data_IF_203322755115
#
_entry.id   IF_203322755115
#
_cell.length_a   1.000
_cell.length_b   1.000
_cell.length_c   1.000
_cell.angle_alpha   90.00
_cell.angle_beta   90.00
_cell.angle_gamma   90.00
#
_symmetry.space_group_name_H-M   'P 1'
#
loop_
_entity.id
_entity.type
_entity.pdbx_description
1 polymer ?
#
# COMPACT_ATOMS: atom_id res chain seq x y z
N UNK A 1 -25.81 8.71 21.04
CA UNK A 1 -24.54 7.45 20.17
C UNK A 1 -24.75 7.17 19.05
N UNK A 2 -24.36 7.53 17.78
CA UNK A 2 -25.68 8.04 17.47
C UNK A 2 -25.75 7.38 15.93
N UNK A 3 -24.79 7.43 15.23
CA UNK A 3 -25.12 6.65 13.78
C UNK A 3 -23.22 6.24 13.55
N UNK A 4 -22.62 7.79 13.72
CA UNK A 4 -21.01 7.68 13.15
C UNK A 4 -20.19 6.21 14.18
N UNK A 5 -20.40 5.87 15.15
CA UNK A 5 -19.50 4.73 16.17
C UNK A 5 -20.56 3.89 15.39
N UNK A 6 -21.73 3.61 15.13
CA UNK A 6 -22.12 2.62 13.87
C UNK A 6 -21.48 2.17 13.05
N UNK A 7 -21.05 2.94 11.86
CA UNK A 7 -20.78 3.04 10.94
C UNK A 7 -18.94 2.86 10.95
N UNK A 8 -18.48 2.96 12.22
CA UNK A 8 -17.15 3.00 12.01
C UNK A 8 -17.13 1.06 13.01
N UNK A 9 -17.88 0.74 12.84
CA UNK A 9 -17.50 -0.96 13.28
C UNK A 9 -17.31 -1.81 11.82
N UNK A 10 -18.29 -1.00 11.00
CA UNK A 10 -18.33 -1.40 9.84
C UNK A 10 -17.08 -1.58 8.64
N UNK A 11 -16.44 -0.02 8.77
CA UNK A 11 -14.80 0.39 8.25
C UNK A 11 -13.83 0.08 9.11
N UNK A 12 -13.70 -0.60 10.27
CA UNK A 12 -12.65 -1.05 10.92
C UNK A 12 -12.63 -2.24 11.77
N UNK A 13 -11.92 -3.17 10.85
CA UNK A 13 -11.67 -4.88 10.85
C UNK A 13 -10.68 -5.30 11.59
N UNK A 14 -10.37 -6.17 12.00
CA UNK A 14 -9.34 -6.95 13.18
C UNK A 14 -9.24 -6.76 14.70
N UNK A 15 -8.09 -5.96 15.24
CA UNK A 15 -7.76 -5.96 16.32
C UNK A 15 -8.55 -4.91 16.94
N UNK A 16 -9.28 -4.66 17.95
CA UNK A 16 -10.23 -3.75 18.66
C UNK A 16 -11.65 -3.83 18.04
N UNK A 17 -11.63 -4.51 16.96
CA UNK A 17 -13.13 -4.72 16.89
C UNK A 17 -14.34 -5.07 17.64
N UNK A 18 -15.57 -3.89 17.62
CA UNK A 18 -16.51 -4.14 18.70
C UNK A 18 -17.26 -5.33 18.47
N UNK A 19 -17.02 -5.72 16.65
CA UNK A 19 -18.26 -6.64 16.82
C UNK A 19 -17.39 -7.74 15.77
N UNK A 20 -18.33 -9.00 15.81
CA UNK A 20 -17.31 -9.83 15.16
C UNK A 20 -17.83 -9.85 13.33
N UNK A 21 -17.06 -10.48 12.26
CA UNK A 21 -17.64 -9.82 11.09
C UNK A 21 -18.69 -10.42 10.92
N UNK A 22 -19.03 -12.61 11.25
CA UNK A 22 -20.53 -12.42 11.46
C UNK A 22 -21.44 -12.17 11.88
N UNK A 23 -21.50 -10.62 13.36
CA UNK A 23 -22.89 -10.24 13.38
C UNK A 23 -23.16 -9.21 12.91
N UNK A 24 -21.60 -8.32 11.46
CA UNK A 24 -22.00 -7.23 11.17
C UNK A 24 -22.14 -8.03 9.58
N UNK A 25 -22.08 -9.01 8.98
CA UNK A 25 -22.56 -9.70 8.11
C UNK A 25 -24.05 -10.09 8.32
N UNK A 26 -24.62 -10.91 9.44
CA UNK A 26 -25.40 -10.91 9.66
C UNK A 26 -26.80 -9.53 9.63
N UNK A 27 -26.02 -8.76 10.58
CA UNK A 27 -26.70 -7.27 10.43
C UNK A 27 -26.59 -6.75 8.70
N UNK A 28 -26.80 -6.51 7.85
CA UNK A 28 -26.54 -6.38 7.01
C UNK A 28 -27.58 -7.31 5.87
N UNK A 29 -27.35 -8.34 6.25
CA UNK A 29 -28.73 -9.93 5.24
C UNK A 29 -30.13 -9.01 5.80
N UNK A 30 -30.14 -8.68 7.43
CA UNK A 30 -31.58 -8.90 7.84
C UNK A 30 -31.87 -7.09 8.30
N UNK A 31 -30.98 -6.08 7.38
CA UNK A 31 -31.09 -4.75 7.25
C UNK A 31 -30.57 -4.44 5.81
N UNK A 32 -31.48 -3.91 5.13
CA UNK A 32 -30.84 -3.45 3.76
C UNK A 32 -30.88 -2.16 3.74
N UNK A 33 -31.12 -1.32 4.70
CA UNK A 33 -30.98 -0.06 5.37
C UNK A 33 -29.26 0.44 5.84
N UNK A 34 -28.98 -0.57 5.64
CA UNK A 34 -27.09 -0.44 6.53
C UNK A 34 -26.55 -0.17 4.98
N UNK A 35 -26.73 -1.08 4.15
CA UNK A 35 -25.69 -0.73 3.14
C UNK A 35 -26.40 0.70 2.28
N UNK A 36 -27.43 0.85 2.39
CA UNK A 36 -28.20 2.31 1.85
C UNK A 36 -27.41 3.68 2.95
N UNK A 37 -27.27 3.59 4.30
CA UNK A 37 -26.69 4.26 4.96
C UNK A 37 -25.22 4.23 4.71
N UNK A 38 -24.22 3.34 4.31
CA UNK A 38 -22.86 3.46 4.35
C UNK A 38 -22.68 3.68 2.40
N UNK A 39 -24.05 3.48 1.89
CA UNK A 39 -23.09 4.89 0.53
C UNK A 39 -23.80 6.10 0.45
N UNK A 40 -24.64 6.66 1.48
CA UNK A 40 -24.92 7.60 1.83
C UNK A 40 -23.68 8.63 3.12
N UNK A 41 -23.01 8.06 3.37
CA UNK A 41 -21.68 8.22 4.51
C UNK A 41 -20.74 9.62 3.48
N UNK A 42 -21.15 10.59 4.28
CA UNK A 42 -21.00 12.05 3.45
C UNK A 42 -19.08 12.00 3.72
N UNK A 43 -18.19 11.99 3.03
CA UNK A 43 -17.04 12.25 2.78
C UNK A 43 -16.44 13.16 3.71
N UNK A 44 -17.39 14.36 4.40
CA UNK A 44 -16.94 15.45 5.41
C UNK A 44 -16.96 15.13 6.92
N UNK A 45 -17.59 13.80 7.11
CA UNK A 45 -18.31 13.34 8.53
C UNK A 45 -17.09 12.75 9.17
N UNK A 46 -16.23 12.10 8.75
CA UNK A 46 -14.66 11.91 9.05
C UNK A 46 -13.69 12.41 8.08
N UNK A 47 -13.05 13.60 8.99
CA UNK A 47 -11.97 13.94 8.83
C UNK A 47 -11.40 13.14 9.53
N UNK A 48 -10.08 12.41 8.09
CA UNK A 48 -8.95 11.94 8.31
C UNK A 48 -7.57 12.48 8.05
N UNK A 49 -6.85 12.40 8.81
CA UNK A 49 -5.36 13.15 8.97
C UNK A 49 -4.79 12.30 8.32
N UNK A 50 -4.29 13.28 6.93
CA UNK A 50 -3.32 12.53 6.20
C UNK A 50 -3.16 12.91 4.68
N UNK A 51 -2.16 13.01 4.08
CA UNK A 51 -1.87 13.49 2.45
C UNK A 51 -2.84 12.13 1.90
N UNK A 52 -3.70 13.00 0.92
CA UNK A 52 -4.82 12.45 0.02
C UNK A 52 -6.37 12.49 0.51
N UNK A 53 -6.66 13.44 0.33
CA UNK A 53 -7.94 14.51 -0.07
C UNK A 53 -8.97 13.63 0.97
N UNK A 54 -10.26 14.07 0.81
CA UNK A 54 -11.73 13.88 1.46
C UNK A 54 -11.80 12.14 1.03
N UNK A 55 -12.85 11.96 2.30
CA UNK A 55 -13.12 10.71 1.65
C UNK A 55 -13.57 9.10 2.49
N UNK A 56 -14.16 8.27 2.50
CA UNK A 56 -14.37 7.39 3.41
C UNK A 56 -13.20 5.86 3.26
N UNK A 57 -12.78 5.57 4.62
CA UNK A 57 -11.40 4.57 4.78
C UNK A 57 -11.66 3.47 5.05
N UNK A 58 -11.71 2.59 4.52
CA UNK A 58 -11.55 0.98 5.35
C UNK A 58 -10.35 0.88 6.11
N UNK A 59 -10.42 0.40 6.89
CA UNK A 59 -9.04 0.03 7.67
C UNK A 59 -9.30 -1.49 8.65
N UNK A 60 -8.37 -2.20 7.81
CA UNK A 60 -8.30 -3.33 8.70
C UNK A 60 -6.85 -3.87 8.88
N UNK A 61 -6.70 -3.62 10.52
CA UNK A 61 -5.60 -3.83 11.16
C UNK A 61 -5.76 -5.18 12.02
N UNK A 62 -4.94 -6.15 11.57
CA UNK A 62 -4.88 -7.58 11.93
C UNK A 62 -3.74 -8.14 12.44
N UNK A 63 -2.52 -8.40 13.25
CA UNK A 63 -1.24 -8.28 13.28
C UNK A 63 -0.91 -9.96 13.66
N UNK A 64 -0.69 -10.01 12.25
CA UNK A 64 0.02 -11.39 12.01
C UNK A 64 -1.19 -11.77 11.13
N UNK A 65 -2.35 -11.71 10.89
CA UNK A 65 -3.56 -12.27 10.41
C UNK A 65 -3.99 -13.24 11.40
N UNK A 66 -4.19 -12.75 13.06
CA UNK A 66 -4.60 -13.59 13.90
C UNK A 66 -5.95 -13.71 14.14
N UNK A 67 -7.01 -12.43 13.60
CA UNK A 67 -8.43 -12.44 13.93
C UNK A 67 -9.25 -13.01 12.91
N UNK A 68 -8.78 -11.80 11.78
CA UNK A 68 -9.65 -12.21 10.54
C UNK A 68 -9.11 -13.37 9.41
N UNK A 69 -8.18 -13.63 9.95
CA UNK A 69 -7.62 -14.88 8.65
C UNK A 69 -7.96 -16.04 9.17
N UNK A 70 -8.73 -15.95 10.42
CA UNK A 70 -9.49 -17.64 10.75
C UNK A 70 -11.16 -17.18 10.67
N UNK A 71 -11.54 -16.06 9.95
CA UNK A 71 -12.46 -15.51 10.31
C UNK A 71 -13.56 -15.86 8.49
N UNK A 72 -14.32 -17.29 8.73
CA UNK A 72 -14.89 -17.24 7.73
C UNK A 72 -16.22 -16.03 7.00
N UNK A 73 -16.30 -15.69 8.11
CA UNK A 73 -17.08 -14.11 7.31
C UNK A 73 -16.63 -12.92 6.76
N UNK A 74 -15.19 -12.61 7.14
CA UNK A 74 -14.52 -11.82 6.81
C UNK A 74 -14.65 -11.43 5.70
N UNK A 75 -14.90 -12.54 4.83
CA UNK A 75 -14.64 -12.27 3.08
C UNK A 75 -16.47 -11.92 2.43
N UNK A 76 -17.56 -12.57 3.22
CA UNK A 76 -18.59 -12.19 3.01
C UNK A 76 -18.82 -11.11 3.50
N UNK A 77 -18.27 -10.20 4.53
CA UNK A 77 -18.33 -8.94 4.74
C UNK A 77 -17.91 -7.71 4.44
N UNK A 78 -16.54 -7.85 3.19
CA UNK A 78 -15.98 -7.28 2.41
C UNK A 78 -16.62 -7.27 1.10
N UNK A 79 -16.68 -8.41 1.03
CA UNK A 79 -17.99 -8.29 -0.59
C UNK A 79 -18.95 -7.67 -0.72
N UNK A 80 -19.88 -7.04 0.50
CA UNK A 80 -20.55 -5.99 0.53
C UNK A 80 -20.18 -4.72 0.52
N UNK A 81 -18.63 -4.38 1.04
CA UNK A 81 -18.28 -3.05 0.90
C UNK A 81 -17.42 -2.79 -0.10
N UNK A 82 -17.69 -3.89 -1.07
CA UNK A 82 -17.18 -3.43 -2.50
C UNK A 82 -18.54 -2.86 -3.41
N UNK A 83 -19.51 -2.55 -2.78
CA UNK A 83 -20.44 -2.03 -3.92
C UNK A 83 -19.99 -0.49 -4.38
N UNK A 84 -20.23 -0.25 -5.75
CA UNK A 84 -20.00 0.89 -6.16
C UNK A 84 -20.16 1.98 -5.41
N UNK A 85 -21.51 1.76 -5.02
CA UNK A 85 -22.28 2.90 -4.37
C UNK A 85 -21.81 3.42 -2.53
N UNK A 86 -20.45 2.40 -2.51
CA UNK A 86 -20.51 2.68 -1.26
C UNK A 86 -19.24 3.70 -1.38
N UNK A 87 -19.07 4.65 -1.18
CA UNK A 87 -17.37 5.69 -1.41
C UNK A 87 -15.92 5.13 -0.76
N UNK A 88 -15.64 4.05 -0.62
CA UNK A 88 -14.81 4.00 -0.24
C UNK A 88 -13.36 4.24 -1.15
N UNK A 89 -12.65 5.75 -0.53
CA UNK A 89 -11.57 5.78 -1.25
C UNK A 89 -10.37 5.24 -0.88
N UNK A 90 -10.13 5.29 0.40
CA UNK A 90 -9.06 4.59 0.67
C UNK A 90 -9.16 3.20 1.77
N UNK A 91 -8.07 2.41 0.98
CA UNK A 91 -8.02 1.09 2.05
C UNK A 91 -6.43 1.17 2.48
N UNK A 92 -6.71 0.82 3.89
CA UNK A 92 -5.28 0.73 5.25
C UNK A 92 -5.20 -0.58 5.64
N UNK A 93 -3.83 -1.46 5.24
CA UNK A 93 -3.79 -2.80 5.74
C UNK A 93 -2.69 -3.08 6.34
N UNK A 94 -2.82 -3.50 7.68
CA UNK A 94 -2.02 -3.13 8.77
C UNK A 94 -1.83 -4.47 9.41
N UNK A 95 -0.62 -4.90 9.55
CA UNK A 95 0.21 -5.63 10.11
C UNK A 95 -0.02 -7.32 9.66
N UNK A 96 -0.61 -7.37 8.40
CA UNK A 96 -1.37 -8.86 7.62
C UNK A 96 -0.45 -9.77 7.29
N UNK A 97 -0.12 -11.11 7.49
CA UNK A 97 0.22 -11.96 7.13
C UNK A 97 -0.50 -12.92 6.41
N UNK A 98 -0.04 -13.07 5.03
CA UNK A 98 -0.24 -14.17 4.07
C UNK A 98 -0.18 -15.18 4.64
N UNK A 99 1.24 -15.50 5.14
CA UNK A 99 1.04 -17.02 5.49
C UNK A 99 0.49 -17.77 6.83
N UNK A 100 0.07 -16.62 7.30
CA UNK A 100 -1.33 -17.28 8.76
C UNK A 100 -2.50 -16.94 8.08
N UNK A 101 -2.93 -17.52 7.00
CA UNK A 101 -4.41 -17.65 6.20
C UNK A 101 -4.28 -18.83 5.95
N UNK A 102 -5.37 -19.46 5.91
CA UNK A 102 -5.92 -21.02 5.47
C UNK A 102 -5.96 -20.95 3.78
N UNK A 103 -6.61 -20.24 3.20
CA UNK A 103 -6.34 -19.69 2.00
C UNK A 103 -6.27 -18.51 1.61
N UNK A 104 -4.69 -18.28 0.68
CA UNK A 104 -4.26 -16.82 0.50
C UNK A 104 -5.26 -16.55 -0.66
N UNK A 105 -5.80 -17.43 -1.13
CA UNK A 105 -6.71 -16.91 -2.62
C UNK A 105 -7.95 -16.13 -2.47
N UNK A 106 -8.44 -16.84 -1.41
CA UNK A 106 -10.07 -15.89 -0.43
C UNK A 106 -9.66 -15.04 0.37
N UNK A 107 -8.07 -14.68 0.63
CA UNK A 107 -7.55 -13.60 1.26
C UNK A 107 -6.88 -12.68 0.81
N UNK A 108 -6.67 -12.67 -0.71
CA UNK A 108 -6.21 -11.76 -2.10
C UNK A 108 -7.89 -11.40 -2.31
N UNK A 109 -8.58 -12.33 -2.74
CA UNK A 109 -10.08 -11.53 -3.08
C UNK A 109 -10.51 -10.93 -2.79
N UNK A 110 -10.69 -11.12 -1.04
CA UNK A 110 -11.61 -10.19 -0.21
C UNK A 110 -10.88 -8.97 -0.01
N UNK A 111 -9.38 -8.63 -0.52
CA UNK A 111 -8.88 -7.47 -0.37
C UNK A 111 -8.50 -7.06 -1.62
N UNK A 112 -9.06 -7.27 -2.89
CA UNK A 112 -8.55 -6.74 -4.14
C UNK A 112 -9.82 -6.47 -4.60
N UNK A 113 -10.25 -5.37 -5.76
CA UNK A 113 -11.51 -5.22 -6.32
C UNK A 113 -12.12 -4.47 -5.91
N UNK A 114 -11.42 -3.40 -4.97
CA UNK A 114 -12.36 -1.88 -4.66
C UNK A 114 -12.65 -0.98 -5.93
N UNK A 115 -14.15 -0.41 -6.62
CA UNK A 115 -14.03 0.24 -8.15
C UNK A 115 -13.31 1.29 -7.48
N UNK A 116 -13.24 2.04 -6.26
CA UNK A 116 -13.18 3.22 -6.01
C UNK A 116 -11.87 3.86 -5.20
N UNK A 117 -11.11 2.72 -4.83
CA UNK A 117 -10.42 3.18 -4.11
C UNK A 117 -8.80 3.69 -4.89
N UNK A 118 -8.58 4.93 -4.34
CA UNK A 118 -7.52 5.65 -5.07
C UNK A 118 -6.23 5.97 -4.19
N UNK A 119 -6.12 5.52 -2.89
CA UNK A 119 -5.11 5.61 -2.19
C UNK A 119 -5.23 4.14 -1.01
N UNK A 120 -4.10 3.58 -1.36
CA UNK A 120 -3.46 2.34 -0.62
C UNK A 120 -2.56 2.29 0.37
N UNK A 121 -2.35 1.87 1.53
CA UNK A 121 -1.56 2.30 2.96
C UNK A 121 -1.83 0.66 3.05
N UNK A 122 -0.25 0.30 3.01
CA UNK A 122 0.27 -0.53 3.65
C UNK A 122 1.36 -0.45 4.35
N UNK A 123 0.90 -0.77 5.59
CA UNK A 123 2.09 -0.74 7.30
C UNK A 123 1.53 -2.79 7.41
N UNK A 124 3.45 -3.03 7.42
CA UNK A 124 3.90 -3.91 8.13
C UNK A 124 3.08 -5.52 7.58
N UNK A 125 2.80 -5.24 6.23
CA UNK A 125 2.15 -6.53 5.45
C UNK A 125 3.21 -7.76 4.95
N UNK A 126 3.33 -8.82 5.29
CA UNK A 126 4.39 -9.53 5.27
C UNK A 126 3.30 -10.64 4.23
N UNK A 127 4.33 -10.62 3.31
CA UNK A 127 3.41 -11.68 1.80
C UNK A 127 4.43 -12.42 0.80
N UNK A 128 4.41 -12.96 -0.01
CA UNK A 128 5.41 -13.26 -1.02
C UNK A 128 5.02 -11.97 -2.14
N UNK A 129 6.52 -12.40 -3.02
CA UNK A 129 6.32 -10.83 -4.35
C UNK A 129 5.40 -10.98 -5.24
N UNK A 130 4.31 -12.12 -6.19
CA UNK A 130 3.58 -12.46 -6.69
C UNK A 130 2.36 -11.94 -6.07
N UNK A 131 2.24 -12.07 -4.40
CA UNK A 131 1.05 -11.61 -3.76
C UNK A 131 0.91 -10.28 -3.74
N UNK A 132 2.31 -9.56 -3.36
CA UNK A 132 2.34 -8.36 -3.26
C UNK A 132 1.35 -7.47 -4.64
N UNK A 133 2.46 -7.60 -6.13
CA UNK A 133 2.19 -7.44 -7.25
C UNK A 133 0.77 -7.56 -7.57
N UNK A 134 -0.14 -8.34 -7.17
CA UNK A 134 -1.29 -9.01 -7.64
C UNK A 134 -2.12 -7.85 -6.71
N UNK A 135 -1.53 -7.57 -5.64
CA UNK A 135 -2.72 -6.81 -4.35
C UNK A 135 -2.98 -5.06 -5.20
N UNK A 136 -1.81 -5.19 -5.40
CA UNK A 136 -1.23 -3.27 -5.83
C UNK A 136 -1.83 -3.27 -7.24
N UNK A 137 -1.95 -4.17 -7.92
CA UNK A 137 -2.76 -4.29 -9.71
C UNK A 137 -3.51 -4.06 -9.52
N UNK A 138 -4.64 -4.48 -8.87
CA UNK A 138 -6.25 -4.78 -8.43
C UNK A 138 -6.71 -3.77 -8.66
N UNK A 139 -6.28 -2.71 -8.50
CA UNK A 139 -6.93 -1.16 -8.14
C UNK A 139 -6.27 -0.26 -9.38
N UNK A 140 -7.58 -0.31 -10.19
CA UNK A 140 -7.15 0.09 -11.33
C UNK A 140 -7.19 1.80 -10.94
N UNK A 141 -7.47 2.54 -10.07
CA UNK A 141 -8.25 3.90 -9.89
C UNK A 141 -6.79 4.74 -9.14
N UNK A 142 -5.80 3.91 -8.38
CA UNK A 142 -4.82 3.61 -7.36
C UNK A 142 -3.76 4.65 -7.46
N UNK A 143 -3.64 5.95 -7.15
CA UNK A 143 -3.09 7.07 -7.38
C UNK A 143 -2.11 7.69 -6.24
N UNK A 144 -2.39 6.61 -5.70
CA UNK A 144 -1.53 7.19 -4.02
C UNK A 144 -1.49 5.85 -3.33
N UNK A 145 -0.01 6.02 -3.60
CA UNK A 145 0.93 4.58 -2.45
C UNK A 145 1.20 4.71 -1.47
N UNK A 146 1.10 4.55 -0.26
CA UNK A 146 2.05 4.37 0.88
C UNK A 146 2.60 2.85 1.06
N UNK A 147 3.76 3.07 1.67
CA UNK A 147 4.32 1.84 2.10
C UNK A 147 5.22 1.97 3.25
N UNK A 148 4.72 1.28 4.40
CA UNK A 148 5.62 0.93 5.50
C UNK A 148 5.75 0.04 6.28
N UNK A 149 6.90 -0.57 6.76
CA UNK A 149 7.22 -1.56 7.61
C UNK A 149 6.99 -3.02 6.38
N UNK A 150 7.05 -2.88 5.67
CA UNK A 150 6.66 -4.47 4.44
C UNK A 150 7.26 -5.36 4.02
N UNK A 151 6.87 -6.41 4.41
CA UNK A 151 8.24 -7.71 4.28
C UNK A 151 7.76 -8.35 2.84
N UNK A 152 8.31 -8.33 2.08
CA UNK A 152 8.31 -9.33 0.44
C UNK A 152 9.25 -9.92 0.57
N UNK A 153 8.54 -11.77 0.96
CA UNK A 153 9.20 -12.43 1.42
C UNK A 153 9.82 -12.89 -0.36
N UNK A 154 10.55 -14.22 -0.54
CA UNK A 154 11.61 -14.28 -1.27
C UNK A 154 11.95 -13.26 -2.20
N UNK A 155 12.00 -12.35 -2.57
CA UNK A 155 12.47 -11.12 -3.42
C UNK A 155 13.79 -10.48 -2.11
N UNK A 156 13.13 -10.73 -0.69
CA UNK A 156 14.40 -10.01 0.07
C UNK A 156 15.31 -11.07 0.23
N UNK A 157 15.01 -12.57 0.14
CA UNK A 157 16.10 -13.80 -0.28
C UNK A 157 16.70 -13.74 -0.91
N UNK A 158 16.40 -13.28 -2.23
CA UNK A 158 17.32 -13.08 -3.96
C UNK A 158 18.55 -12.00 -3.81
N UNK A 159 18.03 -10.99 -2.91
CA UNK A 159 18.62 -9.57 -2.97
C UNK A 159 19.48 -8.84 -1.88
N UNK A 160 19.67 -10.08 -0.60
CA UNK A 160 19.74 -9.60 0.31
C UNK A 160 21.45 -10.62 0.41
N UNK A 161 22.16 -11.06 -0.58
CA UNK A 161 23.25 -11.89 -1.05
C UNK A 161 23.74 -10.61 -1.39
N UNK A 162 23.55 -8.84 -1.77
CA UNK A 162 24.05 -7.71 -2.66
C UNK A 162 24.12 -7.57 -4.19
N UNK A 163 23.41 -8.50 -4.35
CA UNK A 163 23.55 -8.71 -6.08
C UNK A 163 22.54 -7.69 -5.90
N UNK A 164 22.93 -6.49 -7.09
CA UNK A 164 22.75 -5.20 -7.74
C UNK A 164 21.30 -5.73 -7.90
N UNK A 165 20.33 -5.15 -8.47
CA UNK A 165 19.35 -4.90 -9.26
C UNK A 165 20.00 -5.61 -11.38
N UNK A 166 19.94 -6.87 -11.47
CA UNK A 166 20.67 -7.08 -12.59
C UNK A 166 19.77 -6.45 -13.95
N UNK A 167 18.85 -5.98 -13.95
CA UNK A 167 17.84 -6.10 -14.96
C UNK A 167 18.12 -4.33 -15.12
N UNK A 168 18.82 -3.43 -13.96
CA UNK A 168 19.40 -1.99 -14.90
C UNK A 168 20.68 -2.11 -15.34
N UNK A 169 21.32 -3.15 -15.25
CA UNK A 169 22.68 -3.37 -16.36
C UNK A 169 22.06 -3.55 -17.93
N UNK A 170 21.14 -3.99 -18.58
CA UNK A 170 20.65 -4.90 -19.43
C UNK A 170 19.40 -4.12 -19.85
N UNK A 171 18.35 -3.25 -19.48
CA UNK A 171 17.85 -2.65 -19.93
C UNK A 171 17.87 -1.10 -20.10
N UNK A 172 17.34 -0.16 -20.72
CA UNK A 172 17.34 0.74 -20.43
C UNK A 172 16.16 1.47 -20.04
N UNK A 173 16.19 2.85 -18.66
CA UNK A 173 15.15 3.21 -18.42
C UNK A 173 14.19 3.78 -18.81
N UNK A 174 14.37 3.85 -20.44
CA UNK A 174 12.89 3.95 -21.15
C UNK A 174 12.27 3.20 -21.39
N UNK A 175 12.61 1.61 -21.58
CA UNK A 175 12.59 0.35 -21.42
C UNK A 175 12.00 -0.20 -20.38
N UNK A 176 12.56 0.49 -19.23
CA UNK A 176 12.49 0.00 -17.56
C UNK A 176 10.73 0.54 -17.93
N UNK A 177 10.29 2.10 -18.03
CA UNK A 177 9.68 3.05 -17.63
C UNK A 177 8.22 2.51 -19.03
N UNK A 178 8.60 2.12 -19.97
CA UNK A 178 7.68 2.23 -20.73
C UNK A 178 6.88 0.27 -20.62
N UNK A 179 7.58 -0.65 -19.94
CA UNK A 179 6.95 -1.90 -19.58
C UNK A 179 6.44 -1.75 -18.00
N UNK A 180 6.46 -0.91 -17.42
CA UNK A 180 5.90 -0.87 -16.31
C UNK A 180 3.78 -1.15 -16.42
N UNK A 181 3.27 -1.68 -15.46
CA UNK A 181 2.07 -2.21 -15.83
C UNK A 181 1.34 -1.89 -14.23
N UNK A 182 0.24 -1.66 -14.78
CA UNK A 182 -0.55 -1.08 -13.24
C UNK A 182 -1.27 0.37 -13.21
N UNK A 183 -1.89 0.87 -11.80
CA UNK A 183 -1.66 1.95 -11.56
C UNK A 183 -0.73 2.94 -11.92
N UNK A 184 -1.35 4.02 -12.54
CA UNK A 184 -0.56 5.45 -12.78
C UNK A 184 -0.42 5.98 -11.19
N UNK A 185 0.82 6.49 -10.66
CA UNK A 185 0.51 6.65 -9.19
C UNK A 185 0.83 8.16 -9.49
N UNK A 186 0.37 9.27 -9.35
CA UNK A 186 0.73 10.50 -8.27
C UNK A 186 1.48 10.96 -7.47
N UNK A 187 1.15 9.74 -6.11
CA UNK A 187 1.96 9.74 -5.03
C UNK A 187 2.34 8.74 -4.01
N UNK A 188 3.87 8.44 -3.68
CA UNK A 188 4.42 7.32 -3.69
C UNK A 188 4.82 8.04 -2.25
N UNK A 189 4.97 7.01 -1.24
CA UNK A 189 5.50 7.27 -0.13
C UNK A 189 6.19 5.77 1.01
N UNK A 190 7.29 6.19 0.89
CA UNK A 190 7.82 4.60 1.30
C UNK A 190 8.65 4.97 2.72
N UNK A 191 8.29 4.34 3.78
CA UNK A 191 8.99 4.16 5.05
C UNK A 191 9.93 3.07 5.12
N UNK A 192 11.33 3.53 5.55
CA UNK A 192 12.26 2.45 5.26
C UNK A 192 12.75 2.26 6.79
N UNK A 193 12.50 1.05 7.34
CA UNK A 193 12.91 0.86 9.10
C UNK A 193 13.90 -0.20 8.94
N UNK A 194 14.41 -0.94 7.91
CA UNK A 194 15.58 -2.40 7.90
C UNK A 194 16.40 -1.87 6.68
N UNK A 195 17.17 -2.32 6.57
CA UNK A 195 17.94 -2.74 5.45
C UNK A 195 17.49 -3.29 3.90
N UNK A 196 16.27 -4.39 4.69
CA UNK A 196 15.78 -5.20 3.74
C UNK A 196 13.96 -4.34 3.15
N UNK A 197 14.15 -2.94 3.45
CA UNK A 197 12.79 -2.66 3.40
C UNK A 197 13.15 -2.09 1.92
N UNK A 198 15.06 -1.20 2.14
CA UNK A 198 14.99 -0.89 0.61
C UNK A 198 14.70 -1.22 -0.62
N UNK A 199 14.75 -2.84 -0.27
CA UNK A 199 14.19 -3.60 -1.67
C UNK A 199 12.68 -2.99 -2.35
N UNK A 200 12.17 -2.68 -1.86
CA UNK A 200 10.46 -2.27 -2.55
C UNK A 200 10.82 -1.40 -3.46
N UNK A 201 12.23 -0.10 -3.31
CA UNK A 201 12.06 0.44 -4.20
C UNK A 201 13.05 -0.03 -5.55
N UNK A 202 13.66 -1.16 -5.04
CA UNK A 202 13.99 -1.73 -6.88
C UNK A 202 13.11 -2.01 -6.96
N UNK A 203 11.90 -3.10 -6.57
CA UNK A 203 10.45 -3.31 -6.70
C UNK A 203 9.83 -2.74 -7.73
N UNK A 204 9.69 -1.30 -7.59
CA UNK A 204 9.03 -0.14 -8.27
C UNK A 204 10.04 0.37 -9.01
N UNK A 205 10.96 0.07 -9.14
CA UNK A 205 12.03 0.28 -10.41
C UNK A 205 12.57 -0.57 -11.39
N UNK A 206 11.51 -1.30 -11.67
CA UNK A 206 11.67 -2.61 -12.42
C UNK A 206 10.20 -2.80 -13.55
N UNK A 207 11.05 -3.70 -14.69
CA UNK A 207 9.74 -3.60 -15.99
C UNK A 207 8.74 -4.17 -15.55
N UNK A 208 9.19 -5.49 -14.36
CA UNK A 208 7.64 -5.72 -13.34
C UNK A 208 7.24 -5.62 -12.24
N UNK A 209 7.47 -3.85 -12.19
CA UNK A 209 6.59 -2.87 -11.47
C UNK A 209 4.82 -3.21 -10.84
N UNK A 210 4.66 -2.73 -9.94
CA UNK A 210 3.05 -3.17 -10.15
C UNK A 210 2.39 -1.50 -10.13
N UNK A 211 3.22 -1.10 -10.51
CA UNK A 211 2.44 0.31 -10.62
C UNK A 211 3.32 1.06 -11.90
N UNK A 212 3.28 2.21 -12.12
CA UNK A 212 3.28 3.08 -13.45
C UNK A 212 4.33 4.30 -12.57
N UNK A 213 5.12 5.02 -12.80
CA UNK A 213 5.56 6.29 -12.37
C UNK A 213 6.53 7.30 -12.98
N UNK A 214 5.56 7.53 -14.35
CA UNK A 214 5.88 8.65 -15.25
C UNK A 214 5.21 9.63 -14.93
N UNK A 215 4.19 9.30 -14.01
CA UNK A 215 3.54 10.64 -13.51
C UNK A 215 3.42 10.75 -11.94
N UNK A 216 4.39 10.17 -11.24
CA UNK A 216 4.42 10.28 -10.17
C UNK A 216 5.17 12.07 -9.95
N UNK A 217 4.22 12.56 -8.87
CA UNK A 217 4.28 14.06 -8.16
C UNK A 217 4.66 14.23 -7.55
N UNK A 218 4.65 13.50 -5.97
CA UNK A 218 5.17 13.84 -4.61
C UNK A 218 6.02 12.14 -4.41
N UNK A 219 7.16 12.10 -4.28
CA UNK A 219 7.66 11.03 -3.86
C UNK A 219 8.26 11.77 -2.10
N UNK A 220 7.71 10.66 -1.29
CA UNK A 220 8.21 11.11 0.32
C UNK A 220 8.96 10.02 0.29
N UNK A 221 9.98 9.65 0.79
CA UNK A 221 10.82 8.52 1.73
C UNK A 221 11.26 8.79 3.25
N UNK A 222 11.03 8.21 4.23
CA UNK A 222 11.07 7.89 5.28
C UNK A 222 12.07 7.55 5.84
N UNK A 223 12.77 7.48 6.93
CA UNK A 223 14.02 6.86 7.33
C UNK A 223 13.66 6.67 8.95
N UNK A 224 12.94 5.88 9.39
CA UNK A 224 12.95 5.76 10.79
C UNK A 224 13.53 5.15 11.57
N UNK A 225 14.74 4.56 11.08
CA UNK A 225 15.59 3.32 11.80
C UNK A 225 17.45 4.39 11.82
N UNK A 226 17.41 5.66 10.94
CA UNK A 226 18.16 6.13 11.02
C UNK A 226 19.28 5.30 10.19
N UNK A 227 18.94 4.73 9.19
CA UNK A 227 19.89 3.63 8.75
C UNK A 227 20.96 5.04 7.68
N UNK A 228 21.95 4.62 7.26
CA UNK A 228 23.17 5.16 7.04
C UNK A 228 23.19 5.17 5.37
N UNK A 229 23.09 5.93 4.40
CA UNK A 229 22.81 6.24 3.09
C UNK A 229 24.29 5.63 2.55
N UNK A 230 23.52 4.66 1.86
CA UNK A 230 25.19 3.65 1.06
C UNK A 230 24.83 4.10 -0.42
N UNK A 231 26.15 3.78 -0.81
CA UNK A 231 25.60 4.06 -2.41
C UNK A 231 24.63 2.76 -3.20
N UNK A 232 24.53 1.83 -2.79
CA UNK A 232 23.55 1.01 -3.24
C UNK A 232 21.96 1.88 -2.68
N UNK A 233 21.76 2.29 -2.00
CA UNK A 233 20.57 2.95 -1.63
C UNK A 233 20.53 4.33 -2.90
N UNK A 234 21.56 5.64 -2.39
CA UNK A 234 21.61 6.52 -3.69
C UNK A 234 21.33 5.95 -5.08
N UNK A 235 21.74 4.45 -4.98
CA UNK A 235 21.51 4.07 -6.99
C UNK A 235 20.16 3.56 -6.79
N UNK A 236 19.54 3.21 -6.27
CA UNK A 236 18.12 3.03 -5.92
C UNK A 236 17.48 4.03 -6.27
N UNK A 237 17.45 5.12 -5.06
CA UNK A 237 17.12 6.54 -5.39
C UNK A 237 17.21 6.99 -6.82
N UNK A 238 18.16 6.83 -7.34
CA UNK A 238 18.66 8.07 -8.61
C UNK A 238 17.53 6.77 -9.80
N UNK A 239 17.58 5.80 -9.82
CA UNK A 239 16.96 4.61 -10.93
C UNK A 239 15.51 4.89 -10.68
N UNK A 240 14.64 5.31 -9.41
CA UNK A 240 13.67 5.73 -9.24
C UNK A 240 13.17 7.17 -10.04
N UNK A 241 14.06 8.05 -9.48
CA UNK A 241 13.55 9.27 -10.21
C UNK A 241 13.75 9.02 -11.07
N UNK A 242 14.86 8.33 -12.37
CA UNK A 242 15.02 8.19 -13.47
C UNK A 242 13.73 8.19 -14.30
N UNK A 243 13.00 7.25 -13.60
CA UNK A 243 11.78 6.81 -14.17
C UNK A 243 10.43 7.83 -14.37
N UNK A 244 10.67 8.72 -13.11
CA UNK A 244 9.69 10.03 -12.93
C UNK A 244 9.73 10.77 -14.17
N UNK A 245 8.91 11.40 -14.52
CA UNK A 245 9.29 12.34 -15.43
C UNK A 245 8.80 14.18 -15.03
N UNK A 246 7.33 13.95 -14.02
CA UNK A 246 6.46 14.83 -13.29
C UNK A 246 6.84 15.61 -12.19
N UNK A 247 7.64 14.61 -11.28
CA UNK A 247 8.25 14.91 -10.23
C UNK A 247 8.10 16.47 -9.75
N UNK A 248 7.70 16.62 -8.89
CA UNK A 248 8.21 18.20 -8.55
C UNK A 248 8.47 18.23 -6.87
N UNK A 249 7.88 17.16 -5.91
CA UNK A 249 7.49 17.08 -4.31
C UNK A 249 8.63 15.92 -3.96
N UNK A 250 9.54 16.16 -3.48
CA UNK A 250 10.66 15.29 -3.10
C UNK A 250 11.01 15.46 -1.97
N UNK A 251 10.59 14.76 -0.74
CA UNK A 251 10.84 14.56 0.82
C UNK A 251 11.43 13.35 0.88
N UNK A 252 12.87 13.95 1.71
CA UNK A 252 13.79 12.90 2.15
C UNK A 252 13.92 12.79 3.50
N UNK A 253 13.47 12.68 4.91
CA UNK A 253 13.22 12.90 5.95
C UNK A 253 14.42 11.80 6.50
N UNK A 254 14.82 12.29 7.47
CA UNK A 254 15.78 11.55 9.01
C UNK A 254 16.79 10.81 8.32
N UNK A 255 17.37 10.97 6.70
CA UNK A 255 18.61 10.20 6.34
C UNK A 255 20.06 10.76 6.70
N UNK A 256 20.71 9.90 7.21
CA UNK A 256 22.34 10.22 7.93
C UNK A 256 23.25 9.83 6.70
N UNK A 257 23.57 10.74 6.44
CA UNK A 257 24.43 10.58 4.79
C UNK A 257 25.61 11.04 5.32
N UNK A 258 26.01 9.81 5.09
CA UNK A 258 27.71 9.36 5.19
C UNK A 258 28.73 9.06 3.62
N UNK A 259 29.50 10.57 3.69
CA UNK A 259 29.89 10.30 2.23
C UNK A 259 29.39 10.33 0.92
N UNK A 260 28.10 10.69 0.48
CA UNK A 260 27.98 10.51 -0.72
C UNK A 260 27.63 11.98 -1.14
N UNK A 261 29.28 12.59 -1.83
CA UNK A 261 28.67 13.76 -2.84
C UNK A 261 27.95 13.65 -3.84
N UNK A 262 27.84 12.16 -4.48
CA UNK A 262 27.36 12.07 -5.86
C UNK A 262 25.70 12.74 -5.26
N UNK A 263 25.12 12.22 -4.15
CA UNK A 263 23.68 12.00 -4.02
C UNK A 263 23.27 13.89 -3.51
N UNK A 264 24.40 14.51 -3.33
CA UNK A 264 24.42 15.77 -2.64
C UNK A 264 24.30 16.72 -4.11
N UNK A 265 25.16 16.03 -5.37
CA UNK A 265 24.82 16.90 -6.74
C UNK A 265 23.25 16.10 -7.27
N UNK A 266 22.74 15.15 -6.77
CA UNK A 266 21.34 15.23 -7.49
C UNK A 266 20.25 15.60 -6.80
N UNK A 267 20.05 16.21 -5.34
CA UNK A 267 19.54 16.76 -5.10
C UNK A 267 19.31 18.17 -4.98
N UNK A 268 20.55 18.76 -5.67
CA UNK A 268 20.67 20.17 -6.05
C UNK A 268 20.45 20.46 -6.96
N UNK A 269 18.81 20.04 -7.45
CA UNK A 269 18.18 21.18 -8.24
C UNK A 269 16.44 21.07 -8.23
#
# INVERSE_FOLDING_TARGET
MTLAIFFKAYLTLGQGQSHSCRDLHGHIQNSPAVLRALARLDQRAFPLQGAGGEGSELVINDPNSSILGRDQFFHFLVEHLKDPHIPISRLKLSGLSWFNVPSVASWHAALTSFPNVSSLFLNGVICEEVHFLALIRSFPALTHLRLDENRIRAYEATRSLGVENVESRFASIEDIRNSQRGPELISLHVGITTVSDRIVLDLLATRNSPVVLRHLRELIIRDYANIICDISFARRLNMLLELTTDLFDLDLDNFKISMCIRLLCMIVF
#
